data_IF_358131448793
#
_entry.id   IF_358131448793
#
_cell.length_a   1.000
_cell.length_b   1.000
_cell.length_c   1.000
_cell.angle_alpha   90.00
_cell.angle_beta   90.00
_cell.angle_gamma   90.00
#
_symmetry.space_group_name_H-M   'P 1'
#
loop_
_entity.id
_entity.type
_entity.pdbx_description
1 polymer ?
#
# COMPACT_ATOMS: atom_id res chain seq x y z
N UNK A 1 2.49 -29.11 3.70
CA UNK A 1 4.00 -29.75 3.11
C UNK A 1 3.46 -29.56 1.76
N UNK A 2 3.69 -28.62 1.07
CA UNK A 2 3.84 -28.34 -0.51
C UNK A 2 5.68 -28.71 -0.69
N UNK A 3 5.49 -29.61 -1.76
CA UNK A 3 6.70 -29.30 -2.76
C UNK A 3 6.27 -29.34 -4.38
N UNK A 4 7.16 -28.20 -4.47
CA UNK A 4 7.34 -28.13 -5.61
C UNK A 4 8.26 -27.84 -6.72
N UNK A 5 8.73 -28.46 -7.43
CA UNK A 5 9.60 -28.29 -8.31
C UNK A 5 9.95 -27.89 -9.79
N UNK A 6 8.44 -27.47 -9.55
CA UNK A 6 8.00 -26.93 -11.55
C UNK A 6 8.76 -25.23 -11.48
N UNK A 7 8.64 -25.14 -12.45
CA UNK A 7 9.37 -23.51 -12.89
C UNK A 7 8.09 -22.45 -12.58
N UNK A 8 8.67 -21.15 -11.85
CA UNK A 8 7.89 -19.83 -11.67
C UNK A 8 6.83 -19.96 -12.49
N UNK A 9 5.60 -19.57 -12.44
CA UNK A 9 4.02 -19.84 -13.47
C UNK A 9 3.99 -20.85 -14.21
N UNK A 10 4.37 -21.70 -13.85
CA UNK A 10 4.11 -23.00 -14.85
C UNK A 10 2.79 -23.78 -14.22
N UNK A 11 2.83 -23.70 -13.00
CA UNK A 11 1.93 -24.12 -12.09
C UNK A 11 0.76 -22.91 -11.71
N UNK A 12 -0.52 -22.88 -12.18
CA UNK A 12 -1.43 -21.81 -11.44
C UNK A 12 -2.42 -22.75 -10.78
N UNK A 13 -3.31 -22.04 -9.88
CA UNK A 13 -4.18 -22.41 -9.05
C UNK A 13 -5.08 -22.00 -8.61
N UNK A 14 -6.30 -22.36 -8.99
CA UNK A 14 -7.92 -21.49 -8.38
C UNK A 14 -8.63 -22.52 -7.39
N UNK A 15 -9.27 -21.41 -6.44
CA UNK A 15 -10.45 -22.36 -5.62
C UNK A 15 -11.66 -21.85 -5.62
N UNK A 16 -12.47 -23.05 -5.67
CA UNK A 16 -13.66 -22.83 -5.80
C UNK A 16 -14.09 -24.08 -4.71
N UNK A 17 -15.61 -22.60 -4.37
CA UNK A 17 -16.49 -22.92 -3.17
C UNK A 17 -18.14 -23.45 -3.15
N UNK A 18 -18.71 -24.30 -2.66
CA UNK A 18 -20.03 -24.56 -2.70
C UNK A 18 -20.89 -24.11 -2.08
N UNK A 19 -22.35 -24.11 -1.57
CA UNK A 19 -22.61 -24.14 0.06
C UNK A 19 -23.69 -25.28 0.17
N UNK A 20 -23.89 -25.83 -1.37
CA UNK A 20 -24.86 -27.15 -1.17
C UNK A 20 -24.01 -28.42 -2.06
N UNK A 21 -24.55 -29.52 -1.89
CA UNK A 21 -24.44 -30.13 -2.67
C UNK A 21 -24.61 -30.52 -3.82
N UNK A 22 -25.37 -30.08 -4.65
CA UNK A 22 -25.76 -30.00 -5.62
C UNK A 22 -25.62 -28.46 -6.12
N UNK A 23 -25.59 -27.43 -5.99
CA UNK A 23 -25.16 -26.14 -5.80
C UNK A 23 -23.73 -25.65 -7.30
N UNK A 24 -23.94 -24.49 -7.73
CA UNK A 24 -22.93 -24.15 -8.51
C UNK A 24 -21.95 -23.53 -8.06
N UNK A 25 -20.40 -24.43 -8.04
CA UNK A 25 -18.94 -23.56 -7.80
C UNK A 25 -19.28 -22.34 -7.41
N UNK A 26 -19.00 -21.38 -7.18
CA UNK A 26 -18.09 -19.71 -7.05
C UNK A 26 -16.76 -19.95 -6.81
N UNK A 27 -15.79 -18.80 -6.82
CA UNK A 27 -14.57 -18.95 -7.21
C UNK A 27 -14.08 -17.99 -5.66
N UNK A 28 -13.46 -18.65 -5.10
CA UNK A 28 -12.65 -17.95 -4.28
C UNK A 28 -11.39 -17.43 -4.46
N UNK A 29 -11.44 -16.36 -3.42
CA UNK A 29 -9.97 -15.45 -3.13
C UNK A 29 -8.89 -16.20 -2.61
N UNK A 30 -7.83 -16.76 -3.84
CA UNK A 30 -6.62 -17.03 -3.37
C UNK A 30 -5.45 -16.16 -2.47
N UNK A 31 -4.64 -16.95 -2.43
CA UNK A 31 -3.57 -16.11 -1.45
C UNK A 31 -2.41 -15.54 -2.77
N UNK A 32 -2.31 -16.66 -3.72
CA UNK A 32 -2.07 -16.27 -4.61
C UNK A 32 -2.46 -17.10 -6.16
N UNK A 33 -1.60 -16.46 -7.26
CA UNK A 33 -2.48 -17.02 -8.27
C UNK A 33 -1.60 -18.49 -9.00
N UNK A 34 -0.38 -18.15 -8.58
CA UNK A 34 0.57 -19.40 -8.56
C UNK A 34 0.88 -20.23 -7.58
N UNK A 35 1.19 -21.48 -8.20
CA UNK A 35 1.55 -22.63 -7.23
C UNK A 35 2.98 -22.20 -6.48
N UNK A 36 3.14 -21.86 -5.03
CA UNK A 36 4.28 -21.57 -4.85
C UNK A 36 5.24 -22.73 -5.08
N UNK A 37 6.48 -22.32 -5.22
CA UNK A 37 7.80 -23.48 -5.43
C UNK A 37 8.35 -23.19 -4.25
N UNK A 38 8.75 -25.12 -3.80
CA UNK A 38 9.75 -25.16 -2.84
C UNK A 38 10.30 -26.76 -2.91
N UNK A 39 11.80 -26.49 -2.77
CA UNK A 39 12.16 -27.51 -2.58
C UNK A 39 12.41 -28.46 -1.29
N UNK A 40 11.66 -28.17 -0.34
CA UNK A 40 11.39 -28.73 1.00
C UNK A 40 9.96 -29.02 1.37
N UNK A 41 9.24 -29.41 2.17
CA UNK A 41 7.76 -29.42 2.42
C UNK A 41 7.88 -29.00 3.36
N UNK A 42 6.97 -27.69 3.14
CA UNK A 42 7.04 -26.51 3.86
C UNK A 42 5.12 -25.86 3.74
N UNK A 43 4.43 -25.09 4.27
CA UNK A 43 3.02 -25.14 4.85
C UNK A 43 2.84 -23.60 4.27
N UNK A 44 2.17 -23.50 2.64
CA UNK A 44 1.47 -22.61 1.95
C UNK A 44 0.26 -22.27 2.51
N UNK A 45 -0.57 -21.23 2.62
CA UNK A 45 -1.62 -21.11 2.89
C UNK A 45 -2.09 -20.71 0.76
N UNK A 46 -3.17 -21.53 0.74
CA UNK A 46 -3.98 -21.59 -0.88
C UNK A 46 -5.04 -20.26 -0.96
N UNK A 47 -6.11 -19.65 0.36
CA UNK A 47 -6.73 -18.84 0.28
C UNK A 47 -6.56 -18.36 2.10
N UNK A 48 -7.16 -16.92 1.88
CA UNK A 48 -7.47 -16.26 3.21
C UNK A 48 -8.68 -16.75 3.80
N UNK A 49 -8.78 -16.35 5.52
CA UNK A 49 -10.51 -15.76 5.61
C UNK A 49 -11.37 -17.05 5.10
N UNK A 50 -11.25 -18.14 5.02
CA UNK A 50 -12.53 -19.04 4.43
C UNK A 50 -13.47 -18.70 5.94
N UNK A 51 -14.50 -18.38 5.56
CA UNK A 51 -15.61 -18.20 7.13
C UNK A 51 -16.92 -19.50 6.55
N UNK A 52 -16.92 -20.14 7.51
CA UNK A 52 -18.00 -20.99 7.36
C UNK A 52 -18.80 -21.24 8.98
N UNK A 53 -20.49 -20.50 8.09
CA UNK A 53 -21.12 -20.48 9.38
C UNK A 53 -21.41 -22.04 10.26
N UNK A 54 -21.58 -21.42 11.64
CA UNK A 54 -21.61 -23.09 12.45
C UNK A 54 -23.05 -23.65 11.82
N UNK A 55 -22.86 -25.23 11.84
CA UNK A 55 -23.92 -25.85 11.18
C UNK A 55 -23.67 -25.73 9.81
N UNK A 56 -22.84 -25.24 8.81
CA UNK A 56 -22.95 -25.30 7.40
C UNK A 56 -21.98 -26.12 7.12
N UNK A 57 -22.30 -26.52 5.86
CA UNK A 57 -21.27 -27.71 5.07
C UNK A 57 -20.55 -26.55 3.56
N UNK A 58 -19.66 -26.35 3.35
CA UNK A 58 -19.31 -26.17 2.37
C UNK A 58 -17.97 -27.10 1.06
N UNK A 59 -18.29 -27.10 0.55
CA UNK A 59 -17.86 -27.79 -0.87
C UNK A 59 -16.67 -27.54 -1.24
N UNK A 60 -15.39 -27.42 -1.45
CA UNK A 60 -14.19 -26.38 -1.76
C UNK A 60 -13.53 -28.02 -3.25
N UNK A 61 -13.20 -27.40 -4.22
CA UNK A 61 -12.76 -27.75 -5.18
C UNK A 61 -11.20 -26.55 -5.82
N UNK A 62 -10.01 -27.55 -5.85
CA UNK A 62 -9.05 -27.13 -6.41
C UNK A 62 -8.57 -27.34 -7.73
N UNK A 63 -8.60 -26.17 -8.69
CA UNK A 63 -7.93 -26.64 -9.85
C UNK A 63 -6.61 -26.22 -9.88
N UNK A 64 -6.04 -26.63 -10.33
CA UNK A 64 -3.85 -27.14 -10.18
C UNK A 64 -4.03 -26.88 -12.11
N UNK A 65 -3.32 -26.04 -12.90
CA UNK A 65 -3.49 -25.89 -14.29
C UNK A 65 -1.98 -25.43 -14.51
N UNK A 66 -1.39 -26.55 -15.66
CA UNK A 66 0.19 -26.66 -15.78
C UNK A 66 0.12 -25.49 -17.25
N UNK A 67 0.54 -24.26 -17.01
CA UNK A 67 0.27 -23.39 -18.00
C UNK A 67 1.74 -23.55 -18.92
N UNK A 68 1.05 -23.31 -20.24
CA UNK A 68 2.20 -23.45 -21.48
C UNK A 68 2.81 -21.66 -21.10
N UNK A 69 3.92 -21.52 -21.12
CA UNK A 69 5.01 -20.46 -20.85
C UNK A 69 5.72 -20.13 -22.43
N UNK A 70 5.47 -19.52 -23.24
CA UNK A 70 5.73 -19.17 -24.31
C UNK A 70 7.37 -18.59 -24.28
N UNK A 71 8.58 -18.94 -25.23
CA UNK A 71 9.66 -18.88 -24.67
C UNK A 71 10.47 -19.29 -23.63
N UNK A 72 10.16 -20.17 -23.35
CA UNK A 72 10.53 -20.90 -21.90
C UNK A 72 10.68 -22.57 -22.02
N UNK A 73 12.09 -23.01 -22.01
CA UNK A 73 11.95 -24.41 -21.85
C UNK A 73 11.49 -25.35 -21.11
N UNK A 74 10.10 -25.98 -20.92
CA UNK A 74 9.47 -27.16 -19.70
C UNK A 74 9.70 -27.92 -19.64
N UNK A 75 10.69 -28.52 -20.32
CA UNK A 75 11.20 -30.13 -20.83
C UNK A 75 11.20 -30.45 -19.17
N UNK A 76 11.93 -29.96 -18.38
CA UNK A 76 12.18 -29.94 -17.10
C UNK A 76 10.71 -30.35 -16.17
N UNK A 77 9.91 -29.61 -16.56
CA UNK A 77 8.54 -29.88 -15.94
C UNK A 77 7.54 -30.82 -16.31
N UNK A 78 8.37 -31.82 -17.15
CA UNK A 78 7.43 -32.93 -17.58
C UNK A 78 7.77 -33.90 -16.64
N UNK A 79 8.74 -33.90 -15.98
CA UNK A 79 9.01 -34.94 -14.82
C UNK A 79 9.24 -33.92 -13.51
N UNK A 80 8.75 -33.21 -13.44
CA UNK A 80 8.68 -32.46 -12.11
C UNK A 80 8.10 -32.63 -11.30
N UNK A 81 7.61 -32.64 -9.73
CA UNK A 81 7.00 -33.11 -8.83
C UNK A 81 6.25 -32.02 -8.19
N UNK A 82 4.72 -32.52 -8.07
CA UNK A 82 3.87 -31.79 -7.51
C UNK A 82 3.45 -32.91 -5.90
N UNK A 83 4.05 -32.68 -4.77
CA UNK A 83 3.03 -32.91 -3.71
C UNK A 83 3.11 -32.25 -2.41
N UNK A 84 1.61 -32.19 -2.11
CA UNK A 84 0.94 -31.38 -1.13
C UNK A 84 -0.31 -32.64 -0.42
N UNK A 85 -0.48 -31.65 0.95
CA UNK A 85 -1.51 -32.20 1.39
C UNK A 85 -2.53 -30.82 1.71
N UNK A 86 -3.76 -30.25 1.54
CA UNK A 86 -4.51 -29.73 2.36
C UNK A 86 -5.25 -30.13 3.29
N UNK A 87 -5.13 -29.47 3.80
CA UNK A 87 -6.04 -28.99 5.40
C UNK A 87 -6.78 -27.99 5.35
N UNK A 88 -7.58 -27.68 6.25
CA UNK A 88 -8.36 -26.56 6.80
C UNK A 88 -7.30 -26.36 7.76
N UNK A 89 -6.87 -25.54 7.75
CA UNK A 89 -6.27 -25.25 9.29
C UNK A 89 -6.64 -25.02 10.48
N UNK A 90 -6.24 -24.64 11.49
CA UNK A 90 -6.93 -24.07 12.74
C UNK A 90 -8.07 -22.72 12.69
N UNK A 91 -9.37 -23.08 13.76
CA UNK A 91 -10.11 -21.76 13.27
C UNK A 91 -9.66 -21.01 14.08
N UNK A 92 -9.60 -20.23 12.93
CA UNK A 92 -9.25 -18.52 13.14
C UNK A 92 -10.28 -18.20 14.05
N UNK A 93 -10.05 -18.09 15.29
CA UNK A 93 -10.73 -17.38 16.72
C UNK A 93 -10.53 -16.13 16.72
N UNK A 94 -9.92 -15.32 16.16
CA UNK A 94 -8.70 -13.81 16.30
C UNK A 94 -8.49 -13.64 14.97
N UNK A 95 -8.76 -12.73 14.56
CA UNK A 95 -8.35 -11.86 12.98
C UNK A 95 -7.00 -11.41 12.35
N UNK A 96 -6.83 -11.77 11.34
CA UNK A 96 -5.30 -12.37 11.31
C UNK A 96 -4.20 -10.83 11.84
N UNK A 97 -5.26 -9.81 11.56
CA UNK A 97 -3.98 -8.77 12.40
C UNK A 97 -3.50 -8.88 13.94
N UNK A 98 -4.84 -9.32 14.46
CA UNK A 98 -4.40 -9.27 15.69
C UNK A 98 -3.56 -11.09 15.91
N UNK A 99 -3.77 -11.36 15.37
CA UNK A 99 -2.38 -13.02 15.11
C UNK A 99 -1.18 -12.40 15.19
N UNK A 100 -0.57 -11.56 14.14
CA UNK A 100 0.42 -10.62 13.67
C UNK A 100 0.29 -9.88 15.07
N UNK A 101 -0.38 -9.35 15.13
CA UNK A 101 -0.19 -8.45 16.55
C UNK A 101 0.51 -9.14 17.84
N UNK A 102 -0.52 -10.39 18.13
CA UNK A 102 0.12 -10.88 19.64
C UNK A 102 1.49 -12.00 19.10
N UNK A 103 1.96 -11.77 17.89
CA UNK A 103 3.40 -12.46 18.02
C UNK A 103 4.40 -11.20 17.51
N UNK A 104 4.07 -10.27 17.35
CA UNK A 104 5.32 -9.51 17.47
C UNK A 104 4.97 -8.84 19.24
N UNK A 105 4.36 -9.45 19.75
CA UNK A 105 4.18 -9.33 21.24
C UNK A 105 3.54 -7.53 21.66
N UNK A 106 2.78 -7.52 20.58
CA UNK A 106 2.45 -5.78 21.03
C UNK A 106 0.65 -6.04 21.33
N UNK A 107 0.24 -4.95 22.13
CA UNK A 107 -1.37 -4.98 22.27
C UNK A 107 -2.31 -3.97 21.87
N UNK A 108 -3.32 -3.64 21.88
CA UNK A 108 -4.31 -2.96 21.68
C UNK A 108 -4.79 -1.97 22.63
N UNK A 109 -4.97 -0.62 22.32
CA UNK A 109 -5.11 0.01 23.06
C UNK A 109 -7.07 0.70 22.30
N UNK A 110 -7.67 1.15 23.74
CA UNK A 110 -9.06 1.78 23.18
C UNK A 110 -8.99 2.84 22.61
N UNK A 111 -10.07 2.96 21.61
CA UNK A 111 -10.47 4.45 21.30
C UNK A 111 -9.38 5.34 20.25
N UNK A 112 -9.33 6.34 19.55
CA UNK A 112 -8.53 6.96 18.75
C UNK A 112 -7.98 8.53 19.08
N UNK A 113 -6.60 8.65 19.04
CA UNK A 113 -6.72 9.97 19.31
C UNK A 113 -7.17 10.71 18.52
N UNK A 114 -7.15 12.07 18.96
CA UNK A 114 -7.57 13.87 18.12
C UNK A 114 -6.24 14.02 17.35
N UNK A 115 -6.90 13.42 16.28
CA UNK A 115 -5.52 13.60 14.97
C UNK A 115 -5.55 14.72 14.62
N UNK A 116 -6.13 15.69 15.31
CA UNK A 116 -5.93 17.59 15.03
C UNK A 116 -4.17 18.16 15.50
N UNK A 117 -3.85 17.11 17.06
CA UNK A 117 -2.83 17.06 17.87
C UNK A 117 -1.71 16.50 17.23
N UNK A 118 -0.44 17.14 17.47
CA UNK A 118 0.92 16.63 16.79
C UNK A 118 1.15 15.50 17.70
N UNK A 119 1.55 14.04 17.55
CA UNK A 119 1.75 13.31 18.56
C UNK A 119 3.59 13.39 18.97
N UNK A 120 3.97 14.05 20.24
CA UNK A 120 5.47 14.07 20.86
C UNK A 120 6.39 13.41 21.54
N UNK A 121 5.45 12.37 22.15
CA UNK A 121 5.61 11.43 22.57
C UNK A 121 5.17 10.38 22.16
N UNK A 122 6.00 8.64 22.70
CA UNK A 122 5.33 7.54 22.51
C UNK A 122 4.00 7.15 22.48
N UNK A 123 3.26 7.18 22.14
CA UNK A 123 1.32 7.20 22.20
C UNK A 123 1.07 5.73 22.03
N UNK A 124 1.39 5.17 21.77
CA UNK A 124 1.55 3.66 21.84
C UNK A 124 2.35 2.13 22.81
N UNK A 125 2.95 3.23 23.54
CA UNK A 125 3.53 2.59 24.80
C UNK A 125 2.69 1.52 24.97
N UNK A 126 1.67 1.86 25.67
CA UNK A 126 0.08 0.82 26.33
C UNK A 126 -0.19 -0.12 25.25
N UNK A 127 -0.23 0.00 23.68
CA UNK A 127 -0.79 -0.23 22.57
C UNK A 127 -0.92 0.41 21.72
N UNK A 128 -1.14 -0.41 20.22
CA UNK A 128 -1.35 -0.14 18.94
C UNK A 128 -3.35 0.47 19.15
N UNK A 129 -2.95 2.49 18.54
CA UNK A 129 -4.47 2.48 17.87
C UNK A 129 -4.89 1.06 16.55
N UNK A 130 -6.20 1.04 16.27
CA UNK A 130 -6.68 0.69 15.65
C UNK A 130 -7.75 1.67 14.38
N UNK A 131 -7.93 1.12 12.91
CA UNK A 131 -8.48 2.06 12.21
C UNK A 131 -9.61 0.47 11.46
N UNK A 132 -10.33 0.70 10.49
CA UNK A 132 -10.31 -0.57 9.42
C UNK A 132 -9.36 -0.08 7.70
N UNK A 133 -9.28 -1.32 7.52
CA UNK A 133 -8.79 -1.03 5.86
C UNK A 133 -9.90 -1.99 5.36
N UNK A 134 -9.08 -2.32 3.92
CA UNK A 134 -10.28 -2.81 2.90
C UNK A 134 -9.89 -4.36 3.27
N UNK A 135 -9.09 -4.64 4.38
CA UNK A 135 -8.73 -6.21 4.64
C UNK A 135 -9.04 -6.58 5.99
N UNK A 136 -10.06 -5.57 7.06
CA UNK A 136 -10.84 -5.28 7.73
C UNK A 136 -9.90 -4.36 9.35
N UNK A 137 -9.70 -4.92 10.84
CA UNK A 137 -9.47 -4.08 11.70
C UNK A 137 -7.53 -3.92 11.16
N UNK A 138 -7.07 -2.58 11.20
CA UNK A 138 -6.03 -2.56 11.28
C UNK A 138 -5.20 -2.27 12.46
N UNK A 139 -4.35 -2.05 13.52
CA UNK A 139 -3.23 -1.49 14.14
C UNK A 139 -2.13 -0.61 14.16
N UNK A 140 -1.75 0.56 14.07
CA UNK A 140 -0.71 1.53 13.50
C UNK A 140 -0.18 1.98 15.08
N UNK A 141 1.19 2.73 14.34
CA UNK A 141 1.97 3.53 15.76
C UNK A 141 1.64 4.60 15.53
N UNK A 142 2.00 5.21 16.69
CA UNK A 142 1.81 6.99 16.66
C UNK A 142 2.68 7.40 17.85
N UNK A 143 3.46 8.59 16.87
CA UNK A 143 3.91 9.57 17.94
C UNK A 143 5.63 9.61 17.96
N UNK A 144 6.39 9.04 19.00
CA UNK A 144 7.39 9.25 19.07
C UNK A 144 8.54 7.38 19.34
N UNK A 145 7.73 6.93 18.76
CA UNK A 145 7.61 5.61 19.02
C UNK A 145 9.13 4.71 19.08
N UNK A 146 9.75 3.93 19.42
CA UNK A 146 10.94 3.16 19.18
C UNK A 146 11.32 2.09 19.16
N UNK A 147 9.63 1.03 19.14
CA UNK A 147 9.48 -0.19 19.31
C UNK A 147 9.02 -0.44 17.49
N UNK A 148 9.26 0.18 16.56
CA UNK A 148 8.80 -0.53 14.88
C UNK A 148 9.81 -0.66 14.20
N UNK A 149 10.78 -0.88 14.08
CA UNK A 149 12.14 -0.89 13.19
C UNK A 149 11.80 -2.54 13.04
N UNK A 150 12.29 -2.45 11.27
CA UNK A 150 12.30 -3.85 10.61
C UNK A 150 13.87 -3.90 10.08
N UNK A 151 14.15 -4.97 10.08
CA UNK A 151 15.90 -5.00 9.11
C UNK A 151 15.45 -6.21 7.91
N UNK A 152 15.15 -5.69 6.83
CA UNK A 152 14.73 -6.69 5.58
C UNK A 152 15.64 -6.05 4.56
N UNK A 153 16.49 -6.94 3.85
CA UNK A 153 17.17 -6.74 2.42
C UNK A 153 18.36 -5.64 2.41
N UNK A 154 18.69 -5.98 3.51
CA UNK A 154 20.18 -4.79 4.06
C UNK A 154 19.54 -3.73 4.08
N UNK A 155 18.29 -3.29 4.43
CA UNK A 155 17.75 -2.37 4.51
C UNK A 155 17.17 -2.05 6.48
N UNK A 156 16.71 -0.42 6.63
CA UNK A 156 15.70 -0.56 7.54
C UNK A 156 14.44 -0.06 7.56
N UNK A 157 13.45 -0.30 7.99
CA UNK A 157 12.15 0.41 7.98
C UNK A 157 11.49 0.21 9.18
N UNK A 158 10.40 1.46 8.74
CA UNK A 158 9.38 1.52 9.68
C UNK A 158 8.18 1.00 9.45
N UNK A 159 7.75 0.54 10.78
CA UNK A 159 6.05 -0.26 10.61
C UNK A 159 5.12 1.09 10.54
N UNK A 160 4.37 1.23 9.89
CA UNK A 160 3.81 2.21 9.70
C UNK A 160 2.56 1.55 10.85
N UNK A 161 1.49 -0.01 10.29
CA UNK A 161 0.52 -0.22 10.59
C UNK A 161 0.46 -1.92 9.95
N UNK A 162 0.04 -2.92 10.86
CA UNK A 162 -0.25 -4.24 10.79
C UNK A 162 -1.88 -3.84 10.06
N UNK A 163 -1.67 -4.33 8.29
CA UNK A 163 -3.22 -4.40 7.99
C UNK A 163 -4.10 -5.21 8.37
N UNK A 164 -5.15 -5.16 7.52
CA UNK A 164 -6.27 -6.14 8.40
C UNK A 164 -6.28 -8.02 8.18
N UNK A 165 -5.53 -7.78 7.15
CA UNK A 165 -5.01 -9.52 6.49
C UNK A 165 -3.87 -10.03 7.09
N UNK A 166 -3.27 -8.88 7.97
CA UNK A 166 -1.97 -9.41 9.43
C UNK A 166 -0.85 -9.18 8.28
N UNK A 167 -0.75 -8.91 7.57
CA UNK A 167 0.43 -8.23 6.63
C UNK A 167 1.19 -6.80 7.24
N UNK A 168 2.69 -6.51 7.35
CA UNK A 168 3.02 -5.70 7.69
C UNK A 168 3.29 -4.48 6.68
N UNK A 169 2.69 -3.33 6.82
CA UNK A 169 2.98 -2.05 6.46
C UNK A 169 4.03 -1.47 6.48
N UNK A 170 5.32 -1.12 6.05
CA UNK A 170 6.44 -0.61 6.34
C UNK A 170 6.95 0.37 5.07
N UNK A 171 7.69 1.68 5.84
CA UNK A 171 8.24 2.91 5.16
C UNK A 171 9.79 2.52 5.22
N UNK A 172 10.30 2.72 3.95
CA UNK A 172 11.98 2.93 4.01
C UNK A 172 12.45 3.49 4.98
N UNK A 173 13.96 3.29 5.50
CA UNK A 173 14.30 4.15 6.47
C UNK A 173 15.87 4.15 6.18
N UNK A 174 16.63 3.51 5.24
CA UNK A 174 17.59 3.82 5.37
C UNK A 174 18.37 2.78 5.36
N UNK A 175 19.92 2.67 5.25
CA UNK A 175 20.73 1.38 5.48
C UNK A 175 21.27 1.22 6.77
N UNK A 176 20.76 2.29 7.61
CA UNK A 176 20.81 1.58 9.34
C UNK A 176 19.46 2.48 10.03
N UNK A 177 19.65 2.09 11.38
CA UNK A 177 18.71 2.98 12.21
C UNK A 177 19.00 3.91 12.84
N UNK A 178 17.94 5.27 12.99
CA UNK A 178 18.45 6.43 13.09
C UNK A 178 17.33 6.24 14.17
N UNK A 179 18.04 7.33 15.54
CA UNK A 179 16.97 7.68 16.63
C UNK A 179 15.79 8.91 16.18
N UNK A 180 14.82 8.51 16.93
CA UNK A 180 13.73 9.71 16.48
C UNK A 180 14.50 10.92 17.33
N UNK A 181 14.06 12.32 15.64
CA UNK A 181 15.06 13.08 16.06
C UNK A 181 14.73 14.02 17.49
N UNK A 182 13.26 13.65 18.45
CA UNK A 182 13.52 14.52 19.42
C UNK A 182 13.26 16.07 19.46
N UNK A 183 12.72 16.33 18.19
CA UNK A 183 12.59 18.07 18.52
C UNK A 183 13.82 18.49 17.40
N UNK A 184 14.85 17.52 17.50
CA UNK A 184 16.52 18.25 16.90
C UNK A 184 15.86 18.58 15.14
N UNK A 185 16.49 19.60 14.55
CA UNK A 185 16.13 20.24 13.22
C UNK A 185 16.86 19.57 12.06
N UNK A 186 16.88 19.60 10.99
CA UNK A 186 17.05 18.94 9.64
C UNK A 186 18.66 19.03 9.52
N UNK A 187 19.24 17.33 9.23
CA UNK A 187 20.36 17.50 8.77
C UNK A 187 20.73 17.47 7.13
N UNK A 188 22.27 17.57 6.64
CA UNK A 188 22.11 17.96 5.59
C UNK A 188 22.41 16.81 4.63
N UNK A 189 22.85 15.06 5.35
CA UNK A 189 22.80 13.83 4.55
C UNK A 189 22.25 13.36 5.55
N UNK A 190 20.83 12.32 4.73
CA UNK A 190 20.28 11.14 5.47
C UNK A 190 20.23 10.12 4.35
N UNK A 191 20.31 9.17 4.56
CA UNK A 191 20.07 7.83 3.53
C UNK A 191 19.14 7.45 3.82
N UNK A 192 18.02 7.60 4.73
CA UNK A 192 16.47 7.94 4.75
C UNK A 192 15.32 8.00 3.62
N UNK A 193 15.88 8.06 2.92
CA UNK A 193 15.54 8.17 1.50
C UNK A 193 16.04 7.37 0.09
N UNK A 194 15.49 7.30 -1.02
CA UNK A 194 15.81 6.71 -1.95
C UNK A 194 16.46 7.49 -2.94
N UNK A 195 15.64 8.52 -3.45
CA UNK A 195 15.44 9.78 -4.50
C UNK A 195 15.46 11.06 -4.15
N UNK A 196 15.71 11.75 -4.72
CA UNK A 196 15.29 13.56 -4.64
C UNK A 196 14.51 13.71 -5.79
N UNK A 197 13.59 13.89 -6.41
CA UNK A 197 12.54 13.95 -7.87
C UNK A 197 11.35 14.30 -7.79
N UNK A 198 10.72 15.34 -8.57
CA UNK A 198 9.72 15.82 -8.69
C UNK A 198 8.56 14.07 -9.11
N UNK A 199 7.24 14.43 -8.80
CA UNK A 199 6.49 13.08 -9.09
C UNK A 199 6.48 13.19 -10.29
N UNK A 200 5.86 13.96 -11.20
CA UNK A 200 5.94 14.46 -12.18
C UNK A 200 6.09 15.74 -13.45
N UNK A 201 6.81 15.47 -14.69
CA UNK A 201 7.23 17.38 -15.31
C UNK A 201 6.49 18.07 -16.01
N UNK A 202 5.27 16.95 -16.12
CA UNK A 202 4.12 17.78 -16.32
C UNK A 202 2.68 17.83 -14.93
N UNK A 203 2.18 18.71 -15.22
CA UNK A 203 1.40 18.96 -13.98
C UNK A 203 0.07 20.17 -14.03
N UNK A 204 -0.10 20.38 -15.74
CA UNK A 204 -1.31 21.40 -15.99
C UNK A 204 -2.31 20.19 -16.35
N UNK A 205 -2.59 19.08 -16.33
CA UNK A 205 -3.90 18.18 -15.91
C UNK A 205 -4.05 17.70 -14.52
N UNK A 206 -5.12 17.39 -13.91
CA UNK A 206 -5.77 16.67 -13.20
C UNK A 206 -5.12 15.67 -12.77
N UNK A 207 -4.64 14.51 -14.43
CA UNK A 207 -4.63 13.55 -14.12
C UNK A 207 -3.09 13.09 -13.14
N UNK A 208 -1.81 14.19 -12.98
CA UNK A 208 -0.96 14.10 -12.85
C UNK A 208 -0.65 13.96 -11.61
N UNK A 209 -1.55 13.83 -10.73
CA UNK A 209 -1.36 13.96 -9.43
C UNK A 209 -1.58 11.99 -8.96
N UNK A 210 -1.84 11.16 -10.45
CA UNK A 210 -1.70 9.99 -10.20
C UNK A 210 -0.97 9.46 -9.80
N UNK A 211 -0.34 8.25 -9.70
CA UNK A 211 0.65 6.73 -9.59
C UNK A 211 0.89 6.37 -10.79
N UNK A 212 -0.62 6.18 -11.47
CA UNK A 212 -0.57 6.12 -13.01
C UNK A 212 -1.89 7.15 -13.24
N UNK A 213 -1.73 7.48 -14.45
CA UNK A 213 -2.49 8.09 -14.94
C UNK A 213 -3.16 8.07 -16.95
N UNK A 214 -4.28 7.73 -17.51
CA UNK A 214 -4.73 7.74 -18.70
C UNK A 214 -3.92 8.47 -19.72
N UNK A 215 -4.03 7.28 -20.88
CA UNK A 215 -3.38 8.36 -22.02
C UNK A 215 -2.20 8.68 -22.03
N UNK A 216 -1.49 9.00 -23.19
CA UNK A 216 -0.15 9.37 -23.39
C UNK A 216 0.18 10.37 -22.47
N UNK A 217 1.47 10.62 -21.46
CA UNK A 217 2.09 11.86 -21.36
C UNK A 217 2.07 13.12 -21.86
N UNK A 218 1.47 14.49 -21.70
CA UNK A 218 1.37 15.56 -22.37
C UNK A 218 -0.10 15.72 -23.40
N UNK A 219 -0.30 14.26 -23.09
CA UNK A 219 -1.94 14.44 -23.45
C UNK A 219 -3.30 15.07 -22.41
N UNK A 220 -4.22 16.08 -22.43
CA UNK A 220 -5.20 16.26 -21.82
C UNK A 220 -6.36 15.15 -21.50
N UNK A 221 -6.60 14.94 -20.60
CA UNK A 221 -7.58 14.21 -20.30
C UNK A 221 -9.06 15.07 -20.27
N UNK A 222 -10.26 14.21 -20.98
CA UNK A 222 -11.43 14.56 -21.16
C UNK A 222 -12.45 14.51 -20.22
N UNK A 223 -12.64 13.15 -19.15
CA UNK A 223 -13.52 12.73 -17.87
C UNK A 223 -12.43 11.91 -17.49
N UNK A 224 -12.89 12.06 -16.29
CA UNK A 224 -12.72 11.38 -14.82
C UNK A 224 -11.98 10.22 -14.79
N UNK A 225 -13.30 8.94 -15.43
CA UNK A 225 -13.33 7.77 -15.43
C UNK A 225 -13.95 7.08 -16.91
N UNK A 226 -13.60 5.62 -16.77
CA UNK A 226 -13.88 5.09 -18.05
C UNK A 226 -15.23 5.17 -17.86
N UNK A 227 -16.48 5.16 -18.82
CA UNK A 227 -17.46 4.64 -19.21
C UNK A 227 -17.15 3.26 -19.74
N UNK A 228 -18.19 2.48 -18.62
CA UNK A 228 -18.15 0.65 -19.11
C UNK A 228 -18.31 0.45 -20.18
N UNK A 229 -19.03 1.44 -21.48
CA UNK A 229 -19.37 0.91 -22.47
C UNK A 229 -17.80 1.34 -23.56
N UNK A 230 -16.74 1.66 -23.30
CA UNK A 230 -15.58 1.94 -23.40
C UNK A 230 -14.57 0.55 -23.95
N UNK A 231 -14.65 -0.02 -25.18
CA UNK A 231 -13.75 -1.03 -25.59
C UNK A 231 -12.42 -0.68 -26.14
N UNK A 232 -12.07 0.32 -26.17
CA UNK A 232 -10.55 0.60 -27.35
C UNK A 232 -9.90 1.34 -26.13
N UNK A 233 -8.65 1.14 -26.55
CA UNK A 233 -7.26 1.90 -25.26
C UNK A 233 -7.29 3.31 -25.56
N UNK A 234 -7.57 3.72 -26.48
CA UNK A 234 -7.83 5.33 -26.90
C UNK A 234 -8.86 5.79 -26.56
N UNK A 235 -9.90 5.22 -26.20
CA UNK A 235 -11.23 5.83 -25.52
C UNK A 235 -10.75 6.01 -24.21
N UNK A 236 -10.25 4.63 -23.41
CA UNK A 236 -10.43 4.68 -21.95
C UNK A 236 -8.96 5.66 -21.91
N UNK A 237 -8.18 5.92 -22.40
CA UNK A 237 -6.89 6.71 -22.10
C UNK A 237 -7.42 8.01 -21.83
N UNK A 238 -8.27 8.33 -22.92
CA UNK A 238 -9.17 9.57 -22.01
C UNK A 238 -9.36 10.17 -20.81
N UNK A 239 -9.60 8.94 -19.91
CA UNK A 239 -10.07 8.92 -18.47
C UNK A 239 -8.59 9.24 -17.77
N UNK A 240 -8.75 10.36 -16.68
CA UNK A 240 -7.63 10.84 -15.51
C UNK A 240 -7.35 9.07 -14.71
N UNK A 241 -8.14 8.56 -14.63
CA UNK A 241 -8.11 7.50 -13.64
C UNK A 241 -7.42 6.08 -14.48
N UNK A 242 -7.51 6.25 -15.69
CA UNK A 242 -7.21 4.95 -16.38
C UNK A 242 -5.60 4.57 -16.28
N UNK A 243 -5.14 3.38 -15.51
CA UNK A 243 -3.82 3.60 -15.39
C UNK A 243 -2.84 2.57 -16.17
N UNK A 244 -3.12 3.59 -17.70
CA UNK A 244 -2.16 3.22 -18.99
C UNK A 244 -0.61 3.55 -18.57
N UNK A 245 -0.42 4.87 -17.99
CA UNK A 245 0.63 5.51 -18.07
C UNK A 245 1.44 5.98 -17.13
N UNK A 246 2.74 5.80 -16.29
CA UNK A 246 3.34 5.77 -15.34
C UNK A 246 4.01 7.09 -15.16
N UNK A 247 3.44 7.14 -13.91
CA UNK A 247 4.33 9.02 -13.04
C UNK A 247 5.74 8.68 -13.41
N UNK A 248 6.43 9.66 -13.47
CA UNK A 248 7.74 10.08 -13.69
C UNK A 248 8.64 9.33 -12.41
N UNK A 249 8.44 9.53 -11.79
CA UNK A 249 8.48 8.71 -10.00
C UNK A 249 8.43 7.40 -10.04
N UNK A 250 7.26 6.56 -10.62
CA UNK A 250 7.02 5.73 -10.58
C UNK A 250 8.01 5.15 -11.71
N UNK A 251 7.62 4.74 -12.73
CA UNK A 251 8.61 4.83 -13.93
C UNK A 251 10.52 4.69 -13.85
N UNK A 252 11.12 5.80 -13.59
CA UNK A 252 12.27 6.21 -13.71
C UNK A 252 12.43 5.77 -12.31
N UNK A 253 12.00 5.60 -11.26
CA UNK A 253 12.74 5.80 -9.79
C UNK A 253 12.37 4.81 -8.33
N UNK A 254 10.76 4.04 -8.64
CA UNK A 254 10.38 3.49 -7.19
C UNK A 254 10.78 2.40 -8.24
N UNK A 255 9.99 1.86 -9.51
CA UNK A 255 10.02 0.59 -9.74
C UNK A 255 11.83 0.05 -9.87
N UNK A 256 12.14 1.06 -10.56
CA UNK A 256 13.78 0.61 -11.00
C UNK A 256 14.83 0.20 -9.60
N UNK A 257 14.18 0.96 -8.55
CA UNK A 257 14.73 0.69 -7.08
C UNK A 257 14.15 -0.64 -6.51
N UNK A 258 12.76 -0.87 -6.50
CA UNK A 258 12.29 -2.60 -6.19
C UNK A 258 13.14 -3.13 -6.69
N UNK A 259 12.78 -3.64 -8.01
CA UNK A 259 13.60 -4.20 -8.91
C UNK A 259 15.03 -4.45 -8.56
N UNK A 260 16.01 -3.38 -8.34
CA UNK A 260 17.62 -3.78 -7.60
C UNK A 260 17.44 -4.24 -6.24
N UNK A 261 16.42 -3.95 -5.40
CA UNK A 261 16.71 -4.07 -4.38
C UNK A 261 16.04 -5.34 -3.47
N UNK A 262 15.23 -5.37 -4.54
CA UNK A 262 14.18 -6.56 -3.79
C UNK A 262 13.64 -7.96 -4.86
N UNK A 263 13.40 -7.66 -6.31
CA UNK A 263 13.66 -8.42 -6.89
C UNK A 263 15.09 -9.43 -7.49
N UNK A 264 15.78 -8.23 -7.68
CA UNK A 264 16.74 -8.90 -8.30
C UNK A 264 17.82 -9.95 -7.22
N UNK A 265 17.43 -9.43 -6.04
CA UNK A 265 17.62 -10.33 -4.96
C UNK A 265 17.23 -11.31 -4.53
N UNK A 266 15.69 -12.01 -5.41
CA UNK A 266 15.24 -13.06 -4.71
C UNK A 266 14.21 -12.37 -3.59
N UNK A 267 13.75 -11.11 -2.96
CA UNK A 267 13.26 -11.29 -1.79
C UNK A 267 11.45 -10.56 -2.30
N UNK A 268 10.83 -11.01 -3.57
CA UNK A 268 10.08 -10.87 -3.89
C UNK A 268 9.13 -11.27 -3.02
N UNK A 269 9.21 -13.00 -2.61
CA UNK A 269 8.61 -13.98 -2.33
C UNK A 269 8.21 -13.51 -0.87
N UNK A 270 8.93 -12.67 0.00
CA UNK A 270 8.87 -11.77 1.06
C UNK A 270 7.18 -10.89 1.15
N UNK A 271 7.26 -10.33 0.00
CA UNK A 271 6.55 -9.43 0.03
C UNK A 271 4.98 -9.88 -0.61
N UNK A 272 4.24 -8.98 0.21
CA UNK A 272 2.47 -9.17 0.31
C UNK A 272 2.09 -8.16 -1.09
N UNK A 273 1.31 -8.74 -1.64
CA UNK A 273 0.24 -7.74 -2.71
C UNK A 273 -0.88 -7.40 -2.29
N UNK A 274 -0.90 -6.30 -0.99
CA UNK A 274 -1.64 -5.70 -0.91
C UNK A 274 -1.84 -4.27 -1.20
N UNK A 275 -3.08 -3.54 -1.22
CA UNK A 275 -3.01 -2.41 -1.88
C UNK A 275 -2.73 -0.99 -1.15
N UNK A 276 -2.03 -0.30 -2.67
CA UNK A 276 -1.45 0.73 -2.09
C UNK A 276 -2.83 2.02 -2.82
N UNK A 277 -3.55 2.98 -1.89
CA UNK A 277 -4.20 3.50 -2.72
C UNK A 277 -4.31 5.32 -2.33
N UNK A 278 -3.97 5.18 -4.06
CA UNK A 278 -3.65 6.68 -4.01
C UNK A 278 -5.30 7.71 -3.90
N UNK A 279 -5.91 7.28 -3.96
CA UNK A 279 -6.99 8.24 -3.38
C UNK A 279 -7.01 9.21 -4.48
N UNK A 280 -8.03 9.20 -5.63
CA UNK A 280 -8.01 10.26 -6.47
C UNK A 280 -10.09 10.78 -6.52
N UNK A 281 -10.37 9.85 -5.62
CA UNK A 281 -11.95 10.01 -5.60
C UNK A 281 -11.93 11.94 -5.45
N UNK A 282 -13.35 12.10 -6.13
CA UNK A 282 -13.91 13.28 -6.04
C UNK A 282 -15.20 13.09 -5.42
N UNK A 283 -15.98 14.67 -5.01
CA UNK A 283 -17.52 14.34 -4.57
C UNK A 283 -18.12 14.08 -5.46
N UNK A 284 -19.27 13.27 -4.87
CA UNK A 284 -20.03 12.61 -5.65
C UNK A 284 -20.95 13.66 -6.97
N UNK A 285 -21.26 13.12 -7.85
CA UNK A 285 -21.81 13.55 -8.85
C UNK A 285 -23.06 14.59 -8.13
N UNK A 286 -22.94 14.95 -8.92
CA UNK A 286 -23.72 16.96 -8.37
C UNK A 286 -23.76 17.81 -6.89
N UNK A 287 -22.40 17.42 -6.39
CA UNK A 287 -22.10 18.06 -5.48
C UNK A 287 -20.27 18.28 -5.91
N UNK A 288 -20.34 19.55 -4.92
CA UNK A 288 -18.32 19.68 -4.42
C UNK A 288 -18.14 19.24 -3.21
N UNK A 289 -16.52 19.15 -2.78
CA UNK A 289 -15.93 19.24 -1.79
C UNK A 289 -15.43 20.53 -1.27
N UNK A 290 -15.34 21.55 -1.90
CA UNK A 290 -15.02 22.58 -2.01
C UNK A 290 -15.91 23.74 -3.27
N UNK A 291 -16.06 25.41 -2.45
CA UNK A 291 -16.54 26.21 -3.18
C UNK A 291 -16.22 26.62 -4.26
N UNK A 292 -15.24 26.35 -4.78
CA UNK A 292 -14.59 26.59 -6.17
C UNK A 292 -14.72 25.53 -7.27
N UNK A 293 -15.20 24.41 -7.11
CA UNK A 293 -15.36 23.01 -8.04
C UNK A 293 -16.66 23.27 -8.54
N UNK A 294 -16.57 22.34 -9.71
CA UNK A 294 -17.43 22.71 -10.35
C UNK A 294 -18.32 21.45 -10.26
N UNK A 295 -19.72 21.06 -9.98
CA UNK A 295 -20.31 19.90 -9.75
C UNK A 295 -20.30 18.90 -10.71
N UNK A 296 -20.41 19.27 -12.24
CA UNK A 296 -19.84 17.91 -13.10
C UNK A 296 -18.61 17.94 -13.61
N UNK A 297 -18.23 18.82 -13.65
CA UNK A 297 -15.81 18.93 -14.01
C UNK A 297 -15.33 18.64 -13.12
N UNK A 298 -14.94 17.44 -12.77
CA UNK A 298 -14.18 17.89 -11.70
C UNK A 298 -12.98 16.29 -11.98
N UNK A 299 -11.80 16.06 -11.27
CA UNK A 299 -10.95 14.97 -11.24
C UNK A 299 -10.51 14.63 -12.65
N UNK A 300 -10.33 15.62 -13.77
CA UNK A 300 -9.48 15.98 -15.10
C UNK A 300 -9.41 16.72 -15.65
N UNK A 301 -8.64 16.75 -16.49
CA UNK A 301 -8.48 18.54 -17.65
C UNK A 301 -7.75 19.57 -16.31
N UNK A 302 -8.55 20.29 -16.64
CA UNK A 302 -7.93 21.71 -16.73
C UNK A 302 -9.17 22.37 -14.95
N UNK A 303 -9.65 21.14 -14.42
CA UNK A 303 -10.77 21.44 -13.62
C UNK A 303 -10.31 21.41 -12.30
N UNK A 304 -10.81 22.36 -11.68
CA UNK A 304 -10.37 22.35 -10.47
C UNK A 304 -11.20 21.50 -9.35
N UNK A 305 -10.77 20.63 -9.07
CA UNK A 305 -10.88 19.79 -8.05
C UNK A 305 -10.38 19.57 -6.60
N UNK A 306 -11.19 19.31 -5.62
CA UNK A 306 -9.95 18.32 -4.35
C UNK A 306 -10.36 16.98 -4.31
N UNK A 307 -9.27 16.47 -4.28
CA UNK A 307 -9.34 14.81 -3.69
C UNK A 307 -9.70 14.49 -2.38
N UNK A 308 -9.61 13.10 -2.10
CA UNK A 308 -10.12 12.47 -0.96
C UNK A 308 -9.24 12.83 0.17
N UNK A 309 -7.83 12.89 0.25
CA UNK A 309 -6.75 13.00 1.08
C UNK A 309 -7.70 14.85 1.43
N UNK A 310 -8.07 15.75 0.49
CA UNK A 310 -8.16 16.99 0.39
C UNK A 310 -9.55 16.96 1.43
N UNK A 311 -9.98 16.58 1.17
CA UNK A 311 -11.39 16.84 1.51
C UNK A 311 -11.58 16.31 3.32
N UNK A 312 -10.61 15.12 3.43
CA UNK A 312 -10.48 14.56 5.06
C UNK A 312 -9.74 15.71 5.57
N UNK A 313 -8.50 16.43 5.04
CA UNK A 313 -7.98 18.14 5.95
C UNK A 313 -8.89 18.91 5.53
N UNK A 314 -9.63 19.82 4.78
CA UNK A 314 -9.35 20.81 4.72
C UNK A 314 -11.26 21.01 4.25
N UNK A 315 -12.31 22.22 5.10
CA UNK A 315 -13.32 22.47 4.93
C UNK A 315 -13.71 23.00 3.65
N UNK A 316 -15.09 23.16 3.14
CA UNK A 316 -15.20 23.49 1.43
C UNK A 316 -15.03 25.01 1.81
N UNK A 317 -14.38 25.46 2.50
CA UNK A 317 -13.80 27.04 1.77
C UNK A 317 -12.65 26.61 1.99
N UNK A 318 -11.85 25.91 1.70
CA UNK A 318 -10.23 25.36 1.61
C UNK A 318 -9.53 25.62 3.36
N UNK A 319 -10.05 26.18 4.53
CA UNK A 319 -9.69 26.17 5.68
C UNK A 319 -9.22 24.56 6.40
N UNK A 320 -8.21 24.71 7.48
CA UNK A 320 -7.83 23.44 8.01
C UNK A 320 -8.92 22.66 8.52
N UNK A 321 -9.50 21.65 8.54
CA UNK A 321 -9.83 21.11 9.88
C UNK A 321 -9.52 20.20 10.39
N UNK A 322 -10.15 19.75 11.49
CA UNK A 322 -9.51 18.34 12.30
C UNK A 322 -9.82 17.09 11.20
N UNK A 323 -8.61 16.72 11.09
CA UNK A 323 -8.58 15.39 9.94
C UNK A 323 -8.94 14.05 10.40
N UNK A 324 -9.62 13.30 9.32
CA UNK A 324 -10.62 12.17 9.42
C UNK A 324 -9.86 11.24 8.71
N UNK A 325 -8.94 10.84 9.29
CA UNK A 325 -8.21 9.95 8.42
C UNK A 325 -9.21 8.60 8.27
N UNK A 326 -8.76 7.93 7.13
CA UNK A 326 -9.31 6.66 6.80
C UNK A 326 -7.89 5.70 6.17
N UNK A 327 -8.00 4.00 6.20
CA UNK A 327 -7.16 3.14 5.36
C UNK A 327 -8.06 2.64 4.44
N UNK A 328 -9.59 2.67 4.22
CA UNK A 328 -10.16 2.18 3.26
C UNK A 328 -10.18 2.73 1.91
N UNK A 329 -9.59 2.22 0.92
CA UNK A 329 -9.73 2.91 -0.39
C UNK A 329 -10.67 2.84 -0.78
N UNK A 330 -11.76 3.83 -1.44
CA UNK A 330 -12.51 4.41 -1.40
C UNK A 330 -13.16 3.89 -3.20
N UNK A 331 -12.45 4.08 -3.90
CA UNK A 331 -12.09 3.79 -5.76
C UNK A 331 -11.38 2.49 -5.91
N UNK A 332 -11.49 1.86 -7.20
CA UNK A 332 -11.46 -0.37 -6.91
C UNK A 332 -10.10 0.85 -8.16
N UNK A 333 -10.27 1.59 -9.08
CA UNK A 333 -9.17 2.12 -10.04
C UNK A 333 -7.78 2.65 -8.76
N UNK A 334 -7.73 3.01 -8.09
CA UNK A 334 -7.02 3.36 -7.59
C UNK A 334 -6.63 2.90 -6.15
N UNK A 335 -6.98 1.44 -6.08
CA UNK A 335 -6.34 0.19 -5.03
C UNK A 335 -5.40 -0.69 -5.90
N UNK A 336 -4.02 0.34 -6.16
CA UNK A 336 -2.92 -0.34 -6.70
C UNK A 336 -2.60 -1.83 -6.10
N UNK A 337 -2.75 -3.05 -7.38
CA UNK A 337 -2.25 -4.00 -6.49
C UNK A 337 -1.10 -4.79 -8.02
N UNK A 338 -1.07 -6.00 -8.08
CA UNK A 338 -0.31 -6.82 -8.85
C UNK A 338 -1.09 -7.56 -9.76
N UNK A 339 -1.86 -8.31 -8.57
CA UNK A 339 -2.67 -9.54 -9.54
C UNK A 339 -3.58 -9.06 -9.07
N UNK A 340 -4.11 -8.94 -7.77
CA UNK A 340 -5.82 -8.97 -6.81
C UNK A 340 -6.21 -7.90 -7.88
N UNK A 341 -7.21 -8.37 -8.67
CA UNK A 341 -8.49 -7.72 -9.21
C UNK A 341 -9.50 -7.72 -8.20
N UNK A 342 -9.62 -7.82 -7.27
CA UNK A 342 -10.68 -8.33 -6.40
C UNK A 342 -11.04 -7.19 -5.67
N UNK A 343 -10.09 -7.02 -5.26
CA UNK A 343 -10.02 -5.55 -4.29
C UNK A 343 -9.57 -4.51 -4.83
N UNK A 344 -8.06 -5.32 -5.52
CA UNK A 344 -7.28 -4.02 -6.24
C UNK A 344 -7.54 -3.83 -7.62
N UNK A 345 -6.74 -2.87 -8.41
CA UNK A 345 -6.91 -3.12 -9.90
C UNK A 345 -5.69 -3.66 -10.65
N UNK A 346 -5.02 -4.47 -10.26
CA UNK A 346 -3.69 -5.44 -11.02
C UNK A 346 -2.96 -4.77 -11.89
N UNK A 347 -2.79 -3.20 -11.87
CA UNK A 347 -2.08 -1.88 -12.47
C UNK A 347 -0.49 -2.47 -12.38
N UNK A 348 -0.23 -2.67 -11.35
CA UNK A 348 0.83 -2.40 -11.10
C UNK A 348 1.86 -3.52 -11.67
N UNK A 349 3.49 -3.61 -11.89
CA UNK A 349 4.26 -4.24 -11.98
C UNK A 349 4.70 -4.61 -10.92
N UNK A 350 5.20 -3.72 -9.75
CA UNK A 350 5.27 -4.46 -8.33
C UNK A 350 4.70 -3.87 -7.44
N UNK A 351 4.69 -4.37 -6.02
CA UNK A 351 3.69 -4.26 -5.36
C UNK A 351 4.72 -3.27 -3.95
N UNK A 352 4.75 -2.13 -4.69
CA UNK A 352 5.52 -0.95 -4.26
C UNK A 352 4.58 0.06 -4.11
N UNK A 353 4.65 1.25 -3.37
CA UNK A 353 4.02 2.58 -3.41
C UNK A 353 4.48 3.37 -2.43
N UNK A 354 3.63 4.24 -1.81
CA UNK A 354 4.39 5.41 -0.88
C UNK A 354 3.67 5.60 0.45
N UNK A 355 3.36 6.72 1.29
CA UNK A 355 2.50 6.32 2.22
C UNK A 355 1.97 7.51 1.93
N UNK A 356 0.43 7.30 2.26
CA UNK A 356 -1.12 8.15 2.46
C UNK A 356 -0.65 8.90 3.16
N UNK A 357 -1.81 10.12 3.22
CA UNK A 357 -2.13 11.26 3.92
C UNK A 357 -2.50 10.56 5.02
N UNK A 358 -3.72 9.89 5.16
CA UNK A 358 -4.18 9.23 6.37
C UNK A 358 -2.85 8.41 7.24
N UNK A 359 -1.87 7.76 6.36
CA UNK A 359 -1.03 7.14 7.20
C UNK A 359 -0.07 8.07 8.19
N UNK A 360 -0.13 9.25 7.55
CA UNK A 360 1.20 10.58 7.91
C UNK A 360 -0.15 11.05 9.45
N UNK A 361 -1.17 11.00 9.13
CA UNK A 361 -1.79 11.97 10.33
C UNK A 361 -1.77 10.81 11.14
N UNK A 362 -2.51 9.78 10.97
CA UNK A 362 -2.77 8.73 12.16
C UNK A 362 -1.09 8.39 12.84
N UNK A 363 -0.04 8.32 11.97
CA UNK A 363 1.38 8.14 12.59
C UNK A 363 1.61 9.17 13.66
N UNK A 364 0.89 10.82 13.61
CA UNK A 364 1.06 12.09 14.68
C UNK A 364 1.85 13.09 14.09
N UNK A 365 1.40 13.43 12.81
CA UNK A 365 1.88 14.57 12.25
C UNK A 365 0.73 16.23 12.59
N UNK A 366 -0.28 15.34 12.96
CA UNK A 366 -1.59 16.23 13.62
C UNK A 366 -1.89 17.23 12.33
N UNK A 367 -2.69 18.60 12.80
CA UNK A 367 -3.74 19.46 11.58
C UNK A 367 -2.59 19.39 10.44
N UNK A 368 -2.90 20.24 8.90
CA UNK A 368 -1.73 20.33 8.22
C UNK A 368 -1.45 22.00 8.57
N UNK A 369 0.28 22.02 8.25
CA UNK A 369 0.51 22.91 8.86
C UNK A 369 0.95 23.16 10.10
N UNK A 370 1.03 22.18 10.15
CA UNK A 370 1.72 21.75 12.41
C UNK A 370 3.15 21.37 11.93
N UNK A 371 4.00 21.70 12.35
CA UNK A 371 5.45 20.89 13.02
C UNK A 371 5.15 19.90 13.62
N UNK A 372 5.57 18.64 13.17
CA UNK A 372 6.13 17.90 14.33
C UNK A 372 7.51 16.76 14.13
N UNK A 373 8.76 17.37 15.24
CA UNK A 373 9.98 16.52 14.83
C UNK A 373 10.17 15.75 15.84
N UNK A 374 8.77 14.74 16.29
CA UNK A 374 9.50 14.44 17.52
C UNK A 374 8.86 13.07 16.60
N UNK A 375 7.72 12.55 16.30
CA UNK A 375 6.97 11.54 15.65
C UNK A 375 7.93 10.63 14.89
N UNK A 376 7.72 9.20 14.62
CA UNK A 376 8.61 8.59 13.99
C UNK A 376 9.06 8.64 12.36
N UNK A 377 8.11 9.37 11.58
CA UNK A 377 7.59 9.55 10.33
C UNK A 377 8.49 10.84 9.93
N UNK A 378 9.13 11.26 11.32
CA UNK A 378 9.86 12.73 10.69
C UNK A 378 11.96 12.12 10.64
N UNK A 379 12.00 12.12 9.14
CA UNK A 379 13.63 11.94 8.74
C UNK A 379 14.44 12.46 9.24
N UNK A 380 14.20 13.85 10.07
CA UNK A 380 15.57 14.99 10.14
C UNK A 380 15.57 15.84 8.74
N UNK A 381 15.30 15.47 7.79
CA UNK A 381 16.06 15.79 6.50
C UNK A 381 15.60 16.64 5.85
N UNK A 382 16.46 17.68 5.08
CA UNK A 382 16.35 18.73 4.58
C UNK A 382 15.10 18.49 3.22
N UNK A 383 14.89 17.70 3.25
CA UNK A 383 14.16 17.07 2.01
C UNK A 383 12.49 17.25 2.34
N UNK A 384 11.46 17.69 1.83
CA UNK A 384 10.18 17.30 1.69
C UNK A 384 10.21 15.55 1.80
N UNK A 385 9.28 14.76 1.65
CA UNK A 385 9.21 13.91 1.19
C UNK A 385 7.23 13.69 0.44
N UNK A 386 7.10 12.92 -0.51
CA UNK A 386 5.67 12.98 -0.92
C UNK A 386 5.21 11.66 -0.49
N UNK A 387 3.90 12.21 -0.41
CA UNK A 387 3.05 11.28 -0.12
C UNK A 387 2.20 10.76 -1.57
N UNK A 388 1.59 9.29 -1.09
CA UNK A 388 1.05 8.72 -2.47
C UNK A 388 -0.20 9.41 -2.71
N UNK A 389 -0.76 10.21 -1.41
CA UNK A 389 -2.30 10.92 -1.82
C UNK A 389 -1.90 12.57 -2.06
N UNK A 390 -2.84 12.55 -3.80
CA UNK A 390 -3.01 13.77 -4.07
C UNK A 390 -4.03 15.02 -3.19
N UNK A 391 -3.73 16.04 -3.26
CA UNK A 391 -4.48 17.06 -2.72
C UNK A 391 -5.48 17.50 -3.05
N UNK A 392 -5.14 18.04 -4.64
CA UNK A 392 -5.98 19.18 -5.00
C UNK A 392 -5.40 19.27 -6.91
N UNK A 393 -6.35 19.61 -7.65
CA UNK A 393 -5.86 20.76 -8.71
C UNK A 393 -6.38 21.76 -8.49
N UNK A 394 -5.29 23.00 -8.94
CA UNK A 394 -6.20 24.29 -8.96
C UNK A 394 -5.22 25.22 -9.51
N UNK A 395 -5.36 25.84 -10.17
CA UNK A 395 -4.62 27.31 -10.88
C UNK A 395 -3.91 26.79 -11.62
N UNK A 396 -3.85 25.66 -12.59
CA UNK A 396 -3.11 24.92 -13.70
C UNK A 396 -1.81 24.05 -13.06
N UNK A 397 -2.07 23.44 -11.62
CA UNK A 397 -1.22 22.96 -10.46
C UNK A 397 -1.89 22.24 -10.41
N UNK A 398 -1.46 20.31 -10.77
CA UNK A 398 -1.78 18.85 -9.88
C UNK A 398 -0.73 18.97 -8.42
N UNK A 399 -1.64 19.29 -7.42
CA UNK A 399 -0.56 19.12 -6.22
C UNK A 399 -0.79 18.21 -5.64
N UNK A 400 0.58 17.23 -4.44
CA UNK A 400 0.26 15.99 -4.25
C UNK A 400 0.68 16.52 -2.54
N UNK A 401 0.30 15.51 -1.57
CA UNK A 401 0.33 15.89 0.04
C UNK A 401 1.92 15.67 0.45
N UNK A 402 2.64 16.33 0.88
CA UNK A 402 4.06 15.94 1.90
C UNK A 402 4.53 16.07 2.96
N UNK A 403 5.61 15.33 3.30
CA UNK A 403 5.69 15.62 4.63
C UNK A 403 6.74 16.93 4.67
N UNK A 404 7.14 17.87 5.13
CA UNK A 404 7.85 18.73 5.41
C UNK A 404 9.00 18.79 6.03
N UNK A 405 10.46 19.81 6.16
CA UNK A 405 11.64 19.52 6.56
C UNK A 405 11.45 20.01 8.16
N UNK A 406 10.41 20.02 8.65
CA UNK A 406 10.14 20.01 9.65
C UNK A 406 8.82 19.02 10.56
N UNK A 407 8.35 17.89 9.52
CA UNK A 407 7.98 17.08 9.64
C UNK A 407 6.28 17.45 10.01
N UNK A 408 6.01 18.44 9.48
CA UNK A 408 4.55 18.82 9.30
C UNK A 408 4.11 18.26 8.07
N UNK A 409 2.71 18.27 7.89
CA UNK A 409 2.22 17.87 6.62
C UNK A 409 1.53 19.41 5.44
N UNK A 410 1.82 18.66 4.75
CA UNK A 410 1.94 19.87 3.89
C UNK A 410 1.50 19.47 2.23
N UNK A 411 1.48 19.99 0.97
CA UNK A 411 1.41 20.24 -0.47
C UNK A 411 2.74 20.82 -0.80
N UNK A 412 2.90 20.05 -2.41
CA UNK A 412 3.08 21.04 -3.25
C UNK A 412 2.81 20.33 -4.84
N UNK A 413 3.10 21.26 -5.85
CA UNK A 413 3.28 21.10 -6.97
C UNK A 413 4.07 19.31 -7.73
N UNK A 414 3.05 18.95 -8.21
CA UNK A 414 3.95 17.43 -9.06
C UNK A 414 5.22 17.73 -9.47
N UNK A 415 5.78 19.25 -9.83
CA UNK A 415 6.20 19.81 -10.62
C UNK A 415 7.79 19.63 -9.92
N UNK A 416 7.63 19.42 -8.75
CA UNK A 416 8.38 19.99 -7.48
C UNK A 416 9.62 19.16 -7.30
N UNK A 417 11.08 19.33 -7.58
CA UNK A 417 12.23 18.99 -7.66
C UNK A 417 12.69 18.83 -6.46
N UNK A 418 12.44 19.60 -4.84
CA UNK A 418 12.92 19.28 -3.52
C UNK A 418 12.05 18.29 -2.69
N UNK A 419 11.47 17.40 -3.26
CA UNK A 419 10.67 16.55 -2.61
C UNK A 419 11.82 15.10 -2.74
N UNK A 420 11.58 14.24 -1.52
CA UNK A 420 12.26 12.92 -1.90
C UNK A 420 11.24 11.75 -1.71
N UNK A 421 11.90 10.75 -1.89
CA UNK A 421 11.12 9.21 -1.82
C UNK A 421 11.64 8.34 -0.92
N UNK A 422 10.27 7.71 -0.14
CA UNK A 422 10.32 7.01 0.97
C UNK A 422 9.27 5.51 0.52
N UNK A 423 9.83 4.42 -0.13
CA UNK A 423 9.08 4.13 -0.85
C UNK A 423 8.61 2.85 0.69
N UNK A 424 7.09 2.39 0.29
CA UNK A 424 5.93 1.44 1.39
C UNK A 424 6.35 0.09 0.54
N UNK A 425 6.17 -0.77 1.34
CA UNK A 425 6.11 -2.24 0.96
C UNK A 425 5.41 -2.84 2.09
N UNK A 426 4.82 -4.22 1.66
CA UNK A 426 3.90 -4.95 2.70
C UNK A 426 4.72 -6.19 3.13
N UNK A 427 5.28 -6.56 3.95
CA UNK A 427 6.02 -8.30 4.44
C UNK A 427 4.27 -9.08 4.59
N UNK A 428 4.21 -9.67 3.42
CA UNK A 428 3.41 -10.78 3.22
C UNK A 428 2.86 -11.78 4.81
N UNK A 429 1.52 -12.14 5.20
CA UNK A 429 1.04 -12.10 6.51
C UNK A 429 2.27 -13.88 6.92
N UNK A 430 2.25 -14.21 6.32
CA UNK A 430 3.06 -15.50 6.13
C UNK A 430 4.24 -15.53 7.18
N UNK A 431 4.98 -14.09 6.74
CA UNK A 431 6.27 -14.03 7.36
C UNK A 431 6.38 -12.89 8.29
N UNK A 432 5.30 -12.37 8.19
CA UNK A 432 4.93 -10.86 8.98
C UNK A 432 4.93 -11.58 10.50
N UNK A 433 3.94 -12.59 10.95
CA UNK A 433 4.11 -13.65 11.82
C UNK A 433 5.42 -14.83 12.09
N UNK A 434 6.41 -14.71 11.93
CA UNK A 434 7.40 -15.07 11.78
C UNK A 434 8.67 -14.27 12.65
N UNK A 435 8.25 -13.05 12.44
CA UNK A 435 9.16 -12.03 12.60
C UNK A 435 9.70 -12.40 14.03
N UNK A 436 10.96 -11.93 14.53
CA UNK A 436 12.09 -12.37 15.55
C UNK A 436 12.35 -10.78 15.89
N UNK A 437 12.65 -10.32 17.08
CA UNK A 437 13.06 -9.18 17.35
C UNK A 437 12.44 -8.33 18.36
N UNK A 438 12.55 -7.34 18.69
CA UNK A 438 11.55 -5.84 19.69
C UNK A 438 11.08 -5.32 19.04
N UNK A 439 11.30 -4.88 17.62
CA UNK A 439 11.17 -3.50 16.93
C UNK A 439 12.34 -2.23 17.41
N UNK A 440 12.79 -2.45 18.35
CA UNK A 440 13.79 -1.57 18.61
C UNK A 440 15.24 -0.99 17.63
N UNK A 441 15.69 -0.12 17.86
CA UNK A 441 16.75 -0.14 16.88
C UNK A 441 18.06 -1.07 17.13
N UNK A 442 18.47 -1.23 17.94
CA UNK A 442 19.29 -2.41 18.41
C UNK A 442 18.63 -3.91 18.27
N UNK A 443 17.82 -4.03 18.23
CA UNK A 443 17.06 -5.38 17.96
C UNK A 443 15.54 -5.67 17.20
N UNK A 444 15.88 -4.92 15.65
CA UNK A 444 14.68 -4.65 14.98
C UNK A 444 14.25 -6.22 14.77
N UNK A 445 12.71 -5.84 14.19
CA UNK A 445 12.02 -7.15 13.96
C UNK A 445 12.76 -7.53 12.75
N UNK A 446 12.92 -9.07 12.14
CA UNK A 446 13.75 -9.93 11.41
C UNK A 446 13.15 -11.01 11.00
N UNK A 447 13.13 -11.52 9.79
CA UNK A 447 12.42 -12.49 9.33
C UNK A 447 13.58 -13.56 9.55
N UNK A 448 13.77 -14.77 10.60
CA UNK A 448 14.74 -15.66 10.79
C UNK A 448 15.51 -15.91 9.21
N UNK A 449 16.53 -16.16 9.08
CA UNK A 449 17.54 -16.40 7.91
C UNK A 449 17.41 -15.68 6.58
N UNK A 450 16.72 -14.61 6.89
CA UNK A 450 16.72 -13.07 5.48
C UNK A 450 17.52 -12.16 6.34
N UNK A 451 18.37 -11.62 5.69
CA UNK A 451 19.20 -10.38 5.78
C UNK A 451 19.15 -9.08 5.59
#
# INVERSE_FOLDING_TARGET
GLVNTYLEKSLSYTLEYKTTKDGTYQLLDTAHTNVPQSDRADDYNLAKNITIPAGSTYYYKLNITFNNLADINQEADRTAILSTKFNLGEAIVESPSLYTLKKLKLTVKDGNPDFATTATTDETEDGLYSLQDDYGTSYYYRGAVENNYVKFGGFFWRIIRINGDGSLRMIYDGTQAWPNANGATAIWESDRHIHIKPWNANYNDAKYVGWMFGGDDGTASTKQNIDGTETSETEKGKAATYNQTDSDLKELWVDPWYKTNIEDKSLSKYIGDEIFCNDRSTAPSGSTWWTSENTTYKGFGVNTTAYGGAYRVFDSGGNVKTPEPTFVCPEKNDAFTVSDTTKGNGSLMYPIGLITVDEIVTAGSGSYGKNNQYYYLYKKSRYFFWSFSPNNYIGNSANLFKINVSGGLHNANANDGSSAVAPVINIAPQYAKTMVGEGSMTSPYQIPGVD
#
